data_IF_446725781114
#
_entry.id   IF_446725781114
#
_cell.length_a   1.000
_cell.length_b   1.000
_cell.length_c   1.000
_cell.angle_alpha   90.00
_cell.angle_beta   90.00
_cell.angle_gamma   90.00
#
_symmetry.space_group_name_H-M   'P 1'
#
loop_
_entity.id
_entity.type
_entity.pdbx_description
1 polymer ?
#
# COMPACT_ATOMS: atom_id res chain seq x y z
N UNK A 1 -14.93 -12.05 -8.41
CA UNK A 1 -15.45 -11.15 -8.02
C UNK A 1 -15.46 -9.57 -8.20
N UNK A 2 -13.94 -9.41 -8.24
CA UNK A 2 -13.73 -7.81 -8.74
C UNK A 2 -14.51 -7.00 -9.63
N UNK A 3 -15.18 -7.91 -10.70
CA UNK A 3 -15.87 -7.10 -12.46
C UNK A 3 -16.83 -6.46 -11.54
N UNK A 4 -17.58 -7.46 -11.05
CA UNK A 4 -18.97 -7.42 -10.21
C UNK A 4 -19.39 -6.32 -9.27
N UNK A 5 -18.17 -5.93 -8.63
CA UNK A 5 -17.89 -5.08 -7.72
C UNK A 5 -17.59 -3.52 -8.71
N UNK A 6 -17.06 -3.88 -9.86
CA UNK A 6 -16.38 -2.57 -10.34
C UNK A 6 -17.88 -2.25 -11.12
N UNK A 7 -18.88 -3.20 -11.32
CA UNK A 7 -20.31 -2.76 -12.21
C UNK A 7 -21.10 -2.01 -11.34
N UNK A 8 -21.13 -2.35 -10.10
CA UNK A 8 -21.73 -1.86 -8.66
C UNK A 8 -21.18 -0.31 -8.64
N UNK A 9 -20.57 -0.43 -8.58
CA UNK A 9 -19.51 1.23 -8.17
C UNK A 9 -19.95 2.12 -9.24
N UNK A 10 -20.00 1.64 -10.50
CA UNK A 10 -20.32 2.63 -11.65
C UNK A 10 -21.06 2.98 -11.47
N UNK A 11 -22.53 2.02 -11.77
CA UNK A 11 -24.06 2.37 -11.46
C UNK A 11 -24.12 2.66 -10.32
N UNK A 12 -23.69 2.73 -9.01
CA UNK A 12 -23.36 3.66 -7.41
C UNK A 12 -23.09 5.06 -7.63
N UNK A 13 -22.64 5.34 -8.83
CA UNK A 13 -21.49 6.76 -8.79
C UNK A 13 -20.55 6.55 -8.20
N UNK A 14 -20.24 5.73 -7.32
CA UNK A 14 -19.05 5.76 -6.41
C UNK A 14 -17.65 5.02 -7.46
N UNK A 15 -16.64 6.47 -7.59
CA UNK A 15 -15.50 5.99 -8.51
C UNK A 15 -14.61 5.70 -8.11
N UNK A 16 -14.39 5.13 -6.84
CA UNK A 16 -13.25 4.44 -5.69
C UNK A 16 -13.10 2.91 -6.33
N UNK A 17 -12.04 2.31 -7.05
CA UNK A 17 -11.78 1.09 -7.36
C UNK A 17 -10.90 0.57 -6.47
N UNK A 18 -11.10 -0.59 -5.52
CA UNK A 18 -9.86 -1.43 -4.55
C UNK A 18 -8.89 -1.82 -6.33
N UNK A 19 -8.35 -1.84 -6.02
CA UNK A 19 -7.38 -3.34 -7.15
C UNK A 19 -6.78 -4.14 -6.36
N UNK A 20 -7.14 -5.21 -6.47
CA UNK A 20 -7.00 -5.97 -5.98
C UNK A 20 -5.71 -7.48 -6.98
N UNK A 21 -5.72 -8.74 -6.66
CA UNK A 21 -4.44 -9.53 -7.41
C UNK A 21 -5.38 -9.92 -8.80
N UNK A 22 -5.10 -9.56 -9.60
CA UNK A 22 -5.77 -9.75 -11.04
C UNK A 22 -5.97 -12.18 -11.00
N UNK A 23 -6.99 -12.23 -11.49
CA UNK A 23 -7.14 -14.21 -11.41
C UNK A 23 -6.24 -14.37 -12.17
N UNK A 24 -6.16 -13.85 -13.61
CA UNK A 24 -4.44 -14.45 -14.14
C UNK A 24 -3.48 -14.75 -13.89
N UNK A 25 -3.05 -13.53 -12.89
CA UNK A 25 -2.25 -14.31 -11.98
C UNK A 25 -1.89 -15.38 -10.82
N UNK A 26 -3.36 -15.33 -10.36
CA UNK A 26 -3.08 -17.12 -10.08
C UNK A 26 -3.05 -18.20 -10.85
N UNK A 27 -3.57 -17.77 -11.77
CA UNK A 27 -3.45 -18.65 -13.41
C UNK A 27 -2.00 -19.15 -13.78
N UNK A 28 -1.31 -18.03 -13.52
CA UNK A 28 0.45 -17.96 -14.06
C UNK A 28 0.71 -19.47 -12.74
N UNK A 29 0.81 -18.20 -11.85
CA UNK A 29 1.41 -19.07 -10.17
C UNK A 29 1.32 -20.68 -10.68
N UNK A 30 -0.47 -20.95 -10.63
CA UNK A 30 -0.28 -22.61 -11.02
C UNK A 30 0.01 -23.49 -11.17
N UNK A 31 0.16 -22.53 -13.10
CA UNK A 31 0.83 -23.27 -14.08
C UNK A 31 2.12 -23.39 -13.86
N UNK A 32 2.64 -22.28 -13.16
CA UNK A 32 4.33 -22.75 -12.76
C UNK A 32 4.72 -23.88 -11.44
N UNK A 33 3.60 -24.02 -10.77
CA UNK A 33 3.73 -24.87 -9.66
C UNK A 33 3.46 -26.42 -10.77
N UNK A 34 2.53 -26.04 -11.59
CA UNK A 34 2.99 -27.27 -12.75
C UNK A 34 3.70 -27.99 -13.30
N UNK A 35 4.85 -27.14 -13.32
CA UNK A 35 6.20 -27.39 -13.71
C UNK A 35 6.93 -27.88 -12.58
N UNK A 36 6.62 -27.94 -11.18
CA UNK A 36 7.55 -28.56 -10.17
C UNK A 36 7.89 -26.99 -9.55
N UNK A 37 7.81 -25.73 -9.91
CA UNK A 37 8.47 -25.06 -9.50
C UNK A 37 8.00 -24.25 -7.87
N UNK A 38 8.85 -24.03 -6.91
CA UNK A 38 7.91 -23.75 -6.27
C UNK A 38 8.17 -22.52 -5.77
N UNK A 39 7.41 -21.52 -5.68
CA UNK A 39 6.76 -19.94 -6.27
C UNK A 39 6.02 -19.55 -4.79
N UNK A 40 6.50 -18.58 -4.12
CA UNK A 40 6.02 -18.15 -3.23
C UNK A 40 5.72 -16.92 -3.12
N UNK A 41 4.74 -15.75 -2.86
CA UNK A 41 4.77 -14.13 -2.69
C UNK A 41 5.17 -13.57 -1.68
N UNK A 42 6.10 -13.13 -1.94
CA UNK A 42 6.70 -11.98 -0.78
C UNK A 42 5.88 -10.59 -1.00
N UNK A 43 5.09 -9.93 0.57
CA UNK A 43 4.96 -8.64 0.68
C UNK A 43 5.87 -7.90 1.36
N UNK A 44 6.27 -7.19 0.71
CA UNK A 44 7.06 -6.34 2.03
C UNK A 44 6.30 -5.15 2.02
N UNK A 45 6.25 -4.71 3.01
CA UNK A 45 5.84 -4.13 4.01
C UNK A 45 6.72 -2.89 4.09
N UNK A 46 6.60 -1.73 3.14
CA UNK A 46 6.69 -0.64 3.13
C UNK A 46 6.44 0.18 4.33
N UNK A 47 7.26 0.20 5.25
CA UNK A 47 7.17 0.74 6.67
C UNK A 47 7.58 1.77 6.50
N UNK A 48 6.70 3.28 6.23
CA UNK A 48 6.97 4.29 6.24
C UNK A 48 8.36 5.12 6.33
N UNK A 49 9.13 4.90 6.21
CA UNK A 49 10.66 5.75 6.80
C UNK A 49 9.85 7.28 6.91
N UNK A 50 9.64 7.19 8.21
CA UNK A 50 8.99 8.42 9.53
C UNK A 50 10.15 9.10 8.91
N UNK A 51 9.63 10.57 8.47
CA UNK A 51 10.96 11.60 7.82
C UNK A 51 11.93 11.84 8.89
N UNK A 52 12.97 12.54 8.86
CA UNK A 52 13.87 12.93 9.45
C UNK A 52 13.75 14.23 10.73
N UNK A 53 13.63 13.87 11.45
CA UNK A 53 13.45 14.70 12.73
C UNK A 53 14.03 15.60 12.61
N UNK A 54 13.04 16.88 12.19
CA UNK A 54 13.85 18.15 12.54
C UNK A 54 14.38 18.76 13.35
N UNK A 55 15.41 19.52 13.33
CA UNK A 55 15.70 19.97 14.57
C UNK A 55 15.08 20.90 15.36
N UNK A 56 14.61 20.83 16.67
CA UNK A 56 14.57 21.77 17.88
C UNK A 56 15.55 22.43 18.04
N UNK A 57 15.40 23.52 17.51
CA UNK A 57 16.17 25.02 18.17
C UNK A 57 15.12 26.18 18.50
N UNK A 58 15.05 26.91 18.69
CA UNK A 58 16.19 27.64 19.50
C UNK A 58 16.55 28.34 20.66
N UNK A 59 18.06 28.24 21.42
CA UNK A 59 18.26 29.02 22.15
C UNK A 59 18.02 30.05 22.47
N UNK A 60 17.77 30.96 23.25
CA UNK A 60 18.21 32.43 23.77
C UNK A 60 17.01 33.25 23.41
N UNK A 61 15.92 33.49 24.62
CA UNK A 61 16.06 35.00 25.03
C UNK A 61 15.52 34.83 26.46
N UNK A 62 16.69 34.82 27.71
CA UNK A 62 15.60 35.52 29.04
C UNK A 62 15.91 36.97 28.46
N UNK A 63 14.76 37.64 29.03
CA UNK A 63 14.79 39.09 29.47
C UNK A 63 14.47 38.89 31.07
N UNK A 64 16.07 38.70 31.82
CA UNK A 64 15.85 39.85 33.33
C UNK A 64 14.59 40.50 33.78
N UNK A 65 14.47 39.82 34.78
CA UNK A 65 13.22 41.13 35.97
C UNK A 65 14.24 41.26 37.15
N UNK A 66 14.11 42.39 37.37
CA UNK A 66 15.11 42.78 38.79
C UNK A 66 14.89 41.72 39.84
#
# INVERSE_FOLDING_TARGET
QGRVKMYEKIVKGDNFLEAGLPESFNVLVKELMSLGLDVTLHYEDRKRQSAPAAPSAPAALQPLVD
#
